data_IF_001939820193
#
_entry.id   IF_001939820193
#
_cell.length_a   1.000
_cell.length_b   1.000
_cell.length_c   1.000
_cell.angle_alpha   90.00
_cell.angle_beta   90.00
_cell.angle_gamma   90.00
#
_symmetry.space_group_name_H-M   'P 1'
#
loop_
_entity.id
_entity.type
_entity.pdbx_description
1 polymer ?
#
# COMPACT_ATOMS: atom_id res chain seq x y z
N UNK A 1 11.55 -22.86 -4.12
CA UNK A 1 11.57 -22.83 -5.55
C UNK A 1 9.96 -22.74 -6.15
N UNK A 2 8.94 -23.46 -4.98
CA UNK A 2 7.68 -23.93 -5.48
C UNK A 2 6.63 -23.00 -5.19
N UNK A 3 7.41 -20.93 -4.38
CA UNK A 3 6.54 -20.25 -3.89
C UNK A 3 7.30 -19.69 -4.99
N UNK A 4 8.09 -18.94 -6.03
CA UNK A 4 8.63 -17.89 -6.94
C UNK A 4 7.67 -18.76 -7.95
N UNK A 5 7.50 -20.27 -8.41
CA UNK A 5 6.70 -20.32 -9.16
C UNK A 5 5.11 -20.12 -8.64
N UNK A 6 4.46 -20.16 -7.78
CA UNK A 6 3.33 -19.75 -7.36
C UNK A 6 3.26 -18.15 -7.34
N UNK A 7 3.73 -17.42 -7.42
CA UNK A 7 3.82 -15.71 -7.13
C UNK A 7 3.52 -15.58 -9.19
N UNK A 8 4.03 -16.49 -9.88
CA UNK A 8 3.70 -16.34 -11.17
C UNK A 8 2.61 -16.39 -11.96
N UNK A 9 1.98 -16.95 -10.56
CA UNK A 9 0.69 -17.72 -11.05
C UNK A 9 -0.38 -15.75 -10.51
N UNK A 10 -0.25 -15.18 -10.11
CA UNK A 10 -1.15 -13.64 -9.94
C UNK A 10 -0.67 -12.54 -11.03
N UNK A 11 -1.28 -13.19 -11.93
CA UNK A 11 -1.52 -11.93 -13.41
C UNK A 11 -1.51 -10.57 -13.22
N UNK A 12 -2.52 -10.67 -11.65
CA UNK A 12 -2.34 -9.14 -11.14
C UNK A 12 -1.20 -8.22 -10.47
N UNK A 13 -0.69 -9.12 -9.34
CA UNK A 13 0.98 -9.05 -8.44
C UNK A 13 2.01 -8.39 -10.06
N UNK A 14 1.79 -9.34 -11.11
CA UNK A 14 2.98 -8.76 -12.29
C UNK A 14 2.56 -7.52 -12.47
N UNK A 15 0.89 -7.57 -12.78
CA UNK A 15 0.51 -5.65 -13.34
C UNK A 15 0.88 -4.43 -12.07
N UNK A 16 0.86 -5.12 -10.72
CA UNK A 16 1.13 -4.09 -10.10
C UNK A 16 2.83 -3.99 -9.68
N UNK A 17 3.88 -5.09 -10.09
CA UNK A 17 5.09 -4.78 -10.44
C UNK A 17 5.34 -4.19 -11.10
N UNK A 18 4.78 -4.08 -12.62
CA UNK A 18 5.19 -3.26 -13.89
C UNK A 18 4.28 -1.87 -14.13
N UNK A 19 3.41 -1.86 -13.00
CA UNK A 19 3.12 -0.56 -13.20
C UNK A 19 4.00 0.22 -11.79
N UNK A 20 4.59 -0.44 -10.85
CA UNK A 20 4.90 0.14 -10.10
C UNK A 20 6.71 0.60 -10.84
N UNK A 21 7.43 -0.24 -11.92
CA UNK A 21 8.34 -0.14 -12.81
C UNK A 21 8.07 1.23 -13.31
N UNK A 22 6.96 1.13 -13.63
CA UNK A 22 6.33 2.45 -14.96
C UNK A 22 6.65 3.59 -14.23
N UNK A 23 6.04 3.51 -13.04
CA UNK A 23 5.74 4.74 -12.12
C UNK A 23 7.05 5.66 -11.97
N UNK A 24 7.85 4.99 -11.49
CA UNK A 24 9.46 5.27 -11.21
C UNK A 24 9.90 5.52 -12.54
N UNK A 25 9.99 4.93 -13.49
CA UNK A 25 10.98 5.47 -14.38
C UNK A 25 9.97 6.88 -14.94
N UNK A 26 8.29 7.01 -14.90
CA UNK A 26 7.53 7.88 -15.06
C UNK A 26 8.39 9.42 -14.36
N UNK A 27 8.48 8.89 -12.94
CA UNK A 27 8.46 9.90 -12.05
C UNK A 27 9.83 10.74 -12.24
N UNK A 28 10.93 10.40 -13.14
CA UNK A 28 12.02 11.21 -13.39
C UNK A 28 12.02 12.56 -14.66
N UNK A 29 10.80 12.10 -15.34
CA UNK A 29 10.03 13.00 -16.09
C UNK A 29 8.91 13.82 -15.43
N UNK A 30 7.99 13.60 -14.99
CA UNK A 30 7.06 13.86 -13.81
C UNK A 30 7.06 13.52 -12.87
N UNK A 31 7.38 14.48 -11.84
CA UNK A 31 7.38 14.34 -10.19
C UNK A 31 6.51 13.26 -9.74
N UNK A 32 5.17 14.20 -10.27
CA UNK A 32 3.77 13.30 -9.09
C UNK A 32 3.60 12.06 -9.70
N UNK A 33 4.07 11.55 -10.40
CA UNK A 33 4.09 9.98 -10.33
C UNK A 33 4.62 9.30 -9.83
N UNK A 34 5.44 9.97 -8.94
CA UNK A 34 6.44 9.15 -7.44
C UNK A 34 5.29 9.02 -6.12
N UNK A 35 4.08 9.77 -6.29
CA UNK A 35 3.58 9.86 -5.37
C UNK A 35 2.81 8.47 -5.46
N UNK A 36 1.88 7.85 -6.98
CA UNK A 36 1.77 6.74 -6.95
C UNK A 36 2.58 5.20 -7.11
N UNK A 37 3.66 5.48 -7.33
CA UNK A 37 5.12 4.57 -7.46
C UNK A 37 5.13 4.47 -5.79
N UNK A 38 5.14 5.27 -4.37
CA UNK A 38 5.03 5.03 -3.36
C UNK A 38 4.14 4.35 -3.07
N UNK A 39 2.31 4.09 -3.59
CA UNK A 39 1.94 3.50 -2.87
C UNK A 39 1.74 1.56 -4.19
N UNK A 40 2.28 1.63 -4.87
CA UNK A 40 2.32 0.74 -5.39
C UNK A 40 3.58 -0.13 -4.69
N UNK A 41 4.64 0.45 -4.45
CA UNK A 41 5.87 -0.07 -4.03
C UNK A 41 5.53 -0.56 -2.69
N UNK A 42 4.71 0.16 -1.67
CA UNK A 42 4.64 0.21 -0.42
C UNK A 42 3.24 -1.07 -0.51
N UNK A 43 2.51 -1.16 -1.47
CA UNK A 43 1.48 -2.04 -2.00
C UNK A 43 2.61 -3.60 -2.30
N UNK A 44 3.52 -3.63 -3.03
CA UNK A 44 4.38 -4.75 -3.13
C UNK A 44 5.02 -5.01 -1.81
N UNK A 45 5.25 -4.17 -0.73
CA UNK A 45 5.68 -4.89 0.11
C UNK A 45 5.23 -5.77 1.03
N UNK A 46 3.51 -5.60 1.01
CA UNK A 46 2.89 -6.49 1.91
C UNK A 46 2.37 -7.56 1.19
N UNK A 47 2.44 -7.64 -0.31
CA UNK A 47 1.59 -8.62 -0.91
C UNK A 47 3.02 -9.54 -0.67
N UNK A 48 4.43 -9.27 -0.69
CA UNK A 48 5.67 -10.24 -0.41
C UNK A 48 5.76 -10.82 0.80
N UNK A 49 5.72 -9.77 1.85
CA UNK A 49 6.12 -9.82 2.94
C UNK A 49 4.96 -10.41 3.94
N UNK A 50 3.47 -9.52 3.77
CA UNK A 50 2.33 -10.38 4.51
C UNK A 50 1.64 -11.54 3.88
N UNK A 51 1.10 -11.31 2.19
CA UNK A 51 0.68 -12.60 1.92
C UNK A 51 1.76 -13.45 1.61
N UNK A 52 2.87 -13.51 1.07
CA UNK A 52 3.23 -14.94 0.61
C UNK A 52 4.85 -15.09 1.73
N UNK A 53 4.92 -13.86 2.47
CA UNK A 53 5.96 -14.82 3.62
C UNK A 53 5.31 -15.44 5.21
N UNK A 54 4.30 -14.35 5.16
CA UNK A 54 3.46 -14.72 6.67
C UNK A 54 2.16 -15.58 6.69
N UNK A 55 1.33 -14.84 5.46
CA UNK A 55 -0.33 -16.02 5.30
C UNK A 55 -0.08 -16.92 4.85
N UNK A 56 1.03 -17.65 3.77
CA UNK A 56 1.02 -18.44 3.19
C UNK A 56 1.87 -20.24 3.76
N UNK A 57 2.92 -18.86 4.35
CA UNK A 57 3.53 -20.40 5.00
C UNK A 57 2.89 -20.73 6.47
N UNK A 58 1.67 -20.60 6.95
CA UNK A 58 1.18 -21.39 8.33
C UNK A 58 -0.04 -21.50 7.69
N UNK A 59 -0.24 -22.86 8.09
CA UNK A 59 -1.81 -23.41 8.62
C UNK A 59 -2.26 -23.07 9.94
N UNK A 60 -1.73 -22.09 10.74
CA UNK A 60 -2.09 -21.86 11.94
C UNK A 60 -2.16 -20.18 11.66
N UNK A 61 -2.85 -19.57 12.34
CA UNK A 61 -2.93 -17.75 12.32
C UNK A 61 -1.53 -17.07 12.77
N UNK A 62 -0.68 -16.42 11.93
CA UNK A 62 0.48 -16.42 12.77
C UNK A 62 1.03 -15.74 14.38
N UNK A 63 1.44 -16.33 15.11
CA UNK A 63 0.99 -15.49 16.50
C UNK A 63 1.44 -13.85 16.17
N UNK A 64 0.49 -13.15 17.56
CA UNK A 64 0.47 -11.67 17.47
C UNK A 64 1.78 -10.99 17.57
N UNK A 65 3.08 -11.58 18.13
CA UNK A 65 4.24 -11.32 18.05
C UNK A 65 4.59 -10.65 16.60
N UNK A 66 4.61 -12.10 15.19
CA UNK A 66 4.89 -11.82 14.41
C UNK A 66 4.38 -10.80 13.71
N UNK A 67 3.16 -11.05 13.61
CA UNK A 67 2.23 -9.72 13.40
C UNK A 67 2.63 -8.12 13.23
N UNK A 68 3.24 -8.65 14.98
CA UNK A 68 4.08 -6.79 15.65
C UNK A 68 4.97 -6.56 14.73
N UNK A 69 5.84 -7.37 14.97
CA UNK A 69 7.05 -7.25 14.09
C UNK A 69 6.83 -6.90 12.65
N UNK A 70 5.86 -7.51 11.90
CA UNK A 70 6.25 -7.12 10.62
C UNK A 70 5.35 -6.01 10.60
N UNK A 71 4.09 -5.52 11.00
CA UNK A 71 3.92 -4.19 11.31
C UNK A 71 5.03 -2.93 11.02
N UNK A 72 6.16 -3.21 12.62
CA UNK A 72 7.27 -2.21 12.62
C UNK A 72 7.84 -2.18 11.49
N UNK A 73 8.34 -3.49 10.64
CA UNK A 73 9.11 -3.68 9.25
C UNK A 73 8.13 -2.87 8.31
N UNK A 74 6.80 -3.05 8.77
CA UNK A 74 5.98 -2.66 7.06
C UNK A 74 6.08 -0.65 7.27
N UNK A 75 6.51 0.07 8.78
CA UNK A 75 6.03 1.12 9.02
C UNK A 75 7.58 1.12 8.83
N UNK A 76 8.94 1.01 9.52
CA UNK A 76 9.90 1.39 8.55
C UNK A 76 10.08 1.33 7.08
N UNK A 77 10.11 0.49 6.64
CA UNK A 77 9.54 0.57 4.84
C UNK A 77 9.36 1.65 4.27
N UNK A 78 7.87 2.08 5.08
CA UNK A 78 7.21 3.08 3.97
C UNK A 78 7.88 4.49 4.91
N UNK A 79 8.66 4.80 6.10
CA UNK A 79 9.42 6.17 6.35
C UNK A 79 10.55 5.81 5.15
N UNK A 80 11.10 4.81 5.10
CA UNK A 80 12.40 4.51 3.91
C UNK A 80 11.99 5.27 3.00
N UNK A 81 10.68 4.65 2.32
CA UNK A 81 10.58 5.14 1.10
C UNK A 81 10.03 6.45 0.95
N UNK A 82 9.07 7.17 1.92
CA UNK A 82 8.76 8.47 2.17
C UNK A 82 10.26 9.72 1.94
N UNK A 83 11.24 8.75 2.54
CA UNK A 83 12.61 9.61 2.15
C UNK A 83 13.30 9.45 1.05
N UNK A 84 13.35 8.06 0.62
CA UNK A 84 13.87 7.92 -0.83
C UNK A 84 13.00 8.86 -1.64
N UNK A 85 11.52 9.22 -1.76
CA UNK A 85 10.82 9.50 -3.08
C UNK A 85 10.97 11.29 -2.63
N UNK A 86 11.08 11.47 -1.79
CA UNK A 86 11.18 12.67 -1.01
C UNK A 86 12.91 13.42 -1.49
N UNK A 87 13.75 12.48 -1.51
CA UNK A 87 15.18 12.93 -1.67
C UNK A 87 15.27 12.76 -3.06
N UNK A 88 14.85 11.83 -4.09
CA UNK A 88 15.21 11.38 -5.42
C UNK A 88 14.37 12.54 -6.41
N UNK A 89 13.13 12.21 -5.97
CA UNK A 89 12.40 13.05 -7.13
C UNK A 89 11.64 14.52 -6.64
N UNK A 90 10.60 14.09 -5.10
CA UNK A 90 10.21 15.02 -4.30
C UNK A 90 8.92 15.36 -3.24
N UNK A 91 9.73 15.97 -2.28
CA UNK A 91 8.39 15.67 -0.75
C UNK A 91 7.14 15.71 -0.73
N UNK A 92 6.46 16.35 -2.15
CA UNK A 92 5.35 16.91 -1.76
C UNK A 92 4.67 15.47 -2.69
N UNK A 93 4.88 15.30 -3.61
CA UNK A 93 4.58 13.72 -3.99
C UNK A 93 5.08 12.48 -2.79
N UNK A 94 6.04 12.59 -2.46
CA UNK A 94 6.36 11.64 -1.45
C UNK A 94 4.74 11.87 -0.09
N UNK A 95 4.62 13.07 0.30
CA UNK A 95 3.86 13.44 0.89
C UNK A 95 2.59 13.15 0.53
N UNK A 96 2.21 13.29 -0.84
CA UNK A 96 1.07 12.71 -1.24
C UNK A 96 0.53 10.99 -1.36
N UNK A 97 1.40 10.53 -1.80
CA UNK A 97 2.02 9.19 -2.01
C UNK A 97 1.77 8.51 -0.32
N UNK A 98 1.95 9.20 0.65
CA UNK A 98 2.12 9.03 2.07
C UNK A 98 0.40 8.83 2.62
N UNK A 99 -0.11 10.21 2.31
CA UNK A 99 -1.68 10.67 2.43
C UNK A 99 -2.39 9.38 1.86
N UNK A 100 -2.36 8.73 0.84
CA UNK A 100 -3.03 7.73 -0.29
C UNK A 100 -2.59 6.65 0.59
N UNK A 101 -1.24 6.18 1.04
CA UNK A 101 -1.47 5.03 1.77
C UNK A 101 -1.94 5.12 3.16
N UNK A 102 -1.76 6.07 3.90
CA UNK A 102 -2.59 6.21 5.41
C UNK A 102 -4.06 6.39 4.92
N UNK A 103 -4.66 6.85 4.09
CA UNK A 103 -6.22 6.89 3.53
C UNK A 103 -6.71 5.46 3.21
N UNK A 104 -6.01 4.45 3.44
CA UNK A 104 -6.15 2.84 2.99
C UNK A 104 -5.74 2.55 1.67
N UNK A 105 -5.45 3.28 0.68
CA UNK A 105 -5.49 3.22 -0.57
C UNK A 105 -4.52 2.04 -0.86
N UNK A 106 -3.22 1.61 -0.65
CA UNK A 106 -2.52 0.55 0.06
C UNK A 106 -3.44 -0.83 0.04
N UNK A 107 -4.20 -0.63 1.18
CA UNK A 107 -5.04 -1.60 1.37
C UNK A 107 -5.71 -2.34 0.78
N UNK A 108 -7.15 -1.02 -0.37
CA UNK A 108 -7.96 -1.19 -1.19
C UNK A 108 -7.20 -2.15 -2.58
N UNK A 109 -5.62 -1.80 -2.72
CA UNK A 109 -5.26 -2.28 -4.05
C UNK A 109 -4.50 -3.88 -3.44
N UNK A 110 -4.17 -3.91 -2.66
CA UNK A 110 -3.65 -5.43 -1.77
C UNK A 110 -4.92 -6.19 -2.09
N UNK A 111 -6.22 -6.15 -1.94
CA UNK A 111 -7.25 -7.09 -2.23
C UNK A 111 -7.89 -7.31 -3.44
N UNK A 112 -7.06 -5.77 -4.72
CA UNK A 112 -7.35 -5.75 -5.77
C UNK A 112 -6.41 -6.77 -6.73
N UNK A 113 -5.36 -6.78 -6.51
CA UNK A 113 -4.21 -7.30 -6.56
C UNK A 113 -4.03 -8.78 -6.55
N UNK A 114 -4.31 -9.04 -5.24
CA UNK A 114 -4.60 -10.52 -5.10
C UNK A 114 -6.07 -11.24 -5.54
N UNK A 115 -6.95 -10.62 -6.25
CA UNK A 115 -8.42 -11.21 -6.49
C UNK A 115 -8.71 -11.27 -5.45
N UNK A 116 -8.98 -10.59 -4.42
CA UNK A 116 -9.35 -10.45 -2.91
C UNK A 116 -11.03 -10.47 -2.81
N UNK A 117 -11.67 -10.53 -2.31
CA UNK A 117 -13.15 -10.33 -2.04
C UNK A 117 -12.60 -9.25 -1.09
N UNK A 118 -12.66 -7.75 -1.19
CA UNK A 118 -12.62 -6.57 0.13
C UNK A 118 -13.50 -7.01 1.12
N UNK A 119 -13.15 -7.57 2.36
CA UNK A 119 -13.84 -7.10 3.12
C UNK A 119 -15.03 -6.58 3.81
N UNK A 120 -15.90 -7.03 4.05
CA UNK A 120 -17.52 -6.27 4.78
C UNK A 120 -16.84 -5.59 5.91
N UNK A 121 -16.47 -6.02 6.81
CA UNK A 121 -15.75 -5.11 8.16
C UNK A 121 -13.71 -5.06 7.81
N UNK A 122 -13.63 -4.08 8.35
CA UNK A 122 -11.97 -3.79 8.26
C UNK A 122 -11.66 -3.56 10.27
N UNK A 123 -11.15 -4.13 10.73
CA UNK A 123 -10.77 -3.88 12.24
C UNK A 123 -9.89 -3.31 12.30
N UNK A 124 -8.29 -3.86 11.27
CA UNK A 124 -7.18 -3.36 11.14
C UNK A 124 -6.93 -1.62 11.08
N UNK A 125 -7.61 -1.03 10.55
CA UNK A 125 -7.48 0.18 9.79
C UNK A 125 -7.59 1.43 11.06
N UNK A 126 -7.40 1.24 11.80
CA UNK A 126 -6.99 1.78 12.96
C UNK A 126 -6.24 3.64 13.01
N UNK A 127 -5.52 3.11 12.69
CA UNK A 127 -4.20 4.18 12.03
C UNK A 127 -4.88 4.95 10.99
N UNK A 128 -5.59 4.77 9.72
CA UNK A 128 -6.24 5.74 9.04
C UNK A 128 -7.28 6.76 10.12
N UNK A 129 -7.36 7.63 8.86
CA UNK A 129 -8.11 9.01 9.49
C UNK A 129 -9.71 8.29 10.01
N UNK A 130 -10.39 7.71 8.95
CA UNK A 130 -11.63 7.41 10.03
C UNK A 130 -11.87 5.85 11.13
N UNK A 131 -10.53 4.80 10.27
CA UNK A 131 -10.32 4.00 11.73
C UNK A 131 -10.36 4.55 13.03
N UNK A 132 -9.35 6.06 13.19
CA UNK A 132 -8.92 6.69 14.57
C UNK A 132 -10.37 6.67 15.61
N UNK A 133 -11.23 6.94 14.19
CA UNK A 133 -12.48 7.47 15.44
C UNK A 133 -13.24 6.27 15.55
N UNK A 134 -13.73 5.65 14.51
CA UNK A 134 -14.80 4.43 14.44
C UNK A 134 -13.83 2.95 15.22
N UNK A 135 -12.58 2.86 14.58
CA UNK A 135 -11.95 1.62 15.03
C UNK A 135 -12.39 0.63 13.98
N UNK A 136 -13.44 0.19 13.89
CA UNK A 136 -13.91 -0.72 12.72
C UNK A 136 -14.65 0.66 11.71
N UNK A 137 -14.33 -0.31 10.45
CA UNK A 137 -14.71 0.19 8.97
C UNK A 137 -15.83 -0.13 8.73
N UNK A 138 -17.03 -0.13 7.63
CA UNK A 138 -17.58 -1.27 6.67
C UNK A 138 -16.31 -0.74 5.31
N UNK A 139 -16.43 -1.49 4.77
CA UNK A 139 -16.30 -1.57 3.11
C UNK A 139 -16.29 -0.35 2.28
N UNK A 140 -17.67 0.47 2.40
CA UNK A 140 -17.84 1.29 1.62
C UNK A 140 -16.94 3.09 2.63
N UNK A 141 -16.74 2.57 4.10
CA UNK A 141 -16.18 3.66 4.50
C UNK A 141 -14.77 3.97 3.76
N UNK A 142 -14.08 2.24 4.69
CA UNK A 142 -12.89 2.43 3.70
C UNK A 142 -12.55 2.85 2.07
N UNK A 143 -13.50 2.44 1.40
CA UNK A 143 -13.80 3.06 -0.06
C UNK A 143 -13.53 4.30 -0.33
N UNK A 144 -14.35 5.29 0.10
CA UNK A 144 -14.47 6.43 0.66
C UNK A 144 -13.49 7.23 1.51
N UNK A 145 -12.69 6.76 1.96
CA UNK A 145 -11.66 7.33 2.88
C UNK A 145 -10.31 7.46 1.67
N UNK A 146 -10.30 6.12 1.15
CA UNK A 146 -9.20 6.09 -0.02
C UNK A 146 -9.37 7.11 -1.37
N UNK A 147 -10.53 6.76 -1.89
CA UNK A 147 -10.98 8.23 -2.16
C UNK A 147 -10.96 9.01 -2.14
N UNK A 148 -11.27 9.80 -0.91
CA UNK A 148 -10.63 11.30 0.09
C UNK A 148 -9.12 11.41 -0.02
N UNK A 149 -8.70 10.59 0.64
CA UNK A 149 -6.90 10.83 0.10
C UNK A 149 -6.23 10.66 -1.41
N UNK A 150 -6.93 10.37 -2.28
CA UNK A 150 -6.70 10.18 -3.93
C UNK A 150 -6.91 11.67 -4.00
N UNK A 151 -7.98 12.39 -3.36
CA UNK A 151 -8.59 13.91 -3.84
C UNK A 151 -7.56 14.99 -3.28
N UNK A 152 -7.04 14.43 -1.92
CA UNK A 152 -5.99 15.38 -1.02
C UNK A 152 -4.43 15.24 -1.86
N UNK A 153 -4.12 14.28 -2.28
CA UNK A 153 -2.95 14.19 -3.20
C UNK A 153 -3.32 14.97 -3.97
N UNK A 154 -4.02 14.37 -5.14
CA UNK A 154 -4.30 15.20 -6.36
C UNK A 154 -3.79 16.77 -6.11
N UNK A 155 -5.22 17.12 -5.12
CA UNK A 155 -4.79 18.38 -5.03
C UNK A 155 -3.66 19.09 -4.74
N UNK A 156 -3.22 18.46 -3.37
CA UNK A 156 -1.15 18.63 -3.28
C UNK A 156 -0.27 18.42 -4.73
N UNK A 157 -0.36 17.78 -5.57
CA UNK A 157 0.67 17.84 -6.70
C UNK A 157 0.07 18.54 -7.68
N UNK A 158 -1.03 19.37 -8.05
CA UNK A 158 -1.59 20.41 -8.02
C UNK A 158 -1.43 21.34 -8.30
N UNK A 159 -1.34 22.23 -6.67
CA UNK A 159 -0.82 23.30 -6.37
C UNK A 159 0.91 23.35 -5.96
N UNK A 160 1.55 22.41 -6.30
CA UNK A 160 3.02 22.43 -5.93
C UNK A 160 3.62 23.36 -7.71
#
# INVERSE_FOLDING_TARGET
MSELINILKYRLVWINITAAIIAVIISFYWYGFSAFAFVLISNLFDIFGYHFALIRRTTQLPEKIIIRSYRINQFLFDVLLLLMIGFVFDWIAALAGWIMKNFGLQDVLYYIFLKMKLPDKWTWMKWTPLGFFKGTLSKSEVLIQSFIGILIAVLLLILR
#
